data_IF_129823469667
#
_entry.id   IF_129823469667
#
_cell.length_a   1.000
_cell.length_b   1.000
_cell.length_c   1.000
_cell.angle_alpha   90.00
_cell.angle_beta   90.00
_cell.angle_gamma   90.00
#
_symmetry.space_group_name_H-M   'P 1'
#
loop_
_entity.id
_entity.type
_entity.pdbx_description
1 polymer ?
#
# COMPACT_ATOMS: atom_id res chain seq x y z
N UNK A 1 -2.07 -8.64 -20.31
CA UNK A 1 -2.44 -10.19 -20.55
C UNK A 1 -0.91 -10.85 -20.22
N UNK A 2 -1.58 -12.06 -19.77
CA UNK A 2 -0.53 -12.82 -19.51
C UNK A 2 0.33 -13.39 -20.92
N UNK A 3 1.92 -13.80 -20.92
CA UNK A 3 2.39 -14.07 -22.12
C UNK A 3 2.36 -15.86 -22.20
N UNK A 4 2.08 -16.46 -23.15
CA UNK A 4 2.43 -18.00 -23.43
C UNK A 4 3.86 -18.12 -22.98
N UNK A 5 5.13 -17.55 -22.42
CA UNK A 5 6.19 -17.73 -22.76
C UNK A 5 6.66 -17.43 -21.16
N UNK A 6 7.46 -18.35 -20.07
CA UNK A 6 7.85 -18.23 -19.09
C UNK A 6 8.75 -17.13 -18.94
N UNK A 7 8.60 -16.75 -18.02
CA UNK A 7 9.60 -15.22 -17.03
C UNK A 7 11.18 -15.77 -17.42
N UNK A 8 11.87 -14.91 -18.01
CA UNK A 8 13.83 -14.96 -18.63
C UNK A 8 14.00 -15.77 -16.81
N UNK A 9 14.94 -16.56 -16.80
CA UNK A 9 15.81 -16.88 -15.46
C UNK A 9 16.50 -15.91 -14.87
N UNK A 10 17.01 -14.80 -15.42
CA UNK A 10 17.65 -14.43 -14.83
C UNK A 10 17.17 -12.66 -13.85
N UNK A 11 15.46 -12.49 -14.22
CA UNK A 11 15.02 -11.25 -14.34
C UNK A 11 14.87 -11.81 -12.59
N UNK A 12 15.46 -10.09 -12.18
CA UNK A 12 15.22 -10.40 -10.23
C UNK A 12 13.59 -10.10 -10.11
N UNK A 13 13.38 -11.05 -8.93
CA UNK A 13 11.89 -10.75 -8.20
C UNK A 13 12.43 -10.05 -7.05
N UNK A 14 10.95 -9.24 -6.41
CA UNK A 14 11.22 -9.15 -4.79
C UNK A 14 9.65 -9.88 -4.37
N UNK A 15 9.64 -10.73 -3.27
CA UNK A 15 8.66 -11.37 -2.27
C UNK A 15 8.81 -11.06 -1.25
N UNK A 16 7.78 -11.04 -0.47
CA UNK A 16 7.82 -10.58 1.21
C UNK A 16 7.68 -11.80 1.80
N UNK A 17 8.14 -12.24 2.70
CA UNK A 17 8.04 -13.49 3.67
C UNK A 17 7.48 -13.29 5.00
N UNK A 18 6.33 -12.82 5.29
CA UNK A 18 5.29 -12.78 6.35
C UNK A 18 5.58 -14.10 7.74
N UNK A 19 5.99 -13.78 9.03
CA UNK A 19 6.55 -14.58 9.89
C UNK A 19 4.95 -14.14 10.31
N UNK A 20 4.54 -15.97 10.88
CA UNK A 20 3.37 -16.48 11.36
C UNK A 20 3.46 -15.36 13.00
N UNK A 21 2.71 -14.32 13.23
CA UNK A 21 2.10 -14.22 14.34
C UNK A 21 2.15 -15.25 15.55
N UNK A 22 2.33 -14.95 16.74
CA UNK A 22 1.24 -15.39 17.78
C UNK A 22 0.62 -15.17 17.91
N UNK A 23 -0.83 -16.26 18.44
CA UNK A 23 -2.20 -15.75 18.08
C UNK A 23 -2.61 -15.06 19.60
N UNK A 24 -1.85 -15.82 20.31
CA UNK A 24 -2.14 -15.12 21.92
C UNK A 24 -2.26 -13.35 21.69
N UNK A 25 -0.81 -13.10 21.04
CA UNK A 25 -0.29 -11.61 21.22
C UNK A 25 -1.55 -11.34 20.19
N UNK A 26 -2.08 -11.14 18.95
CA UNK A 26 -2.55 -10.71 18.18
C UNK A 26 -4.41 -10.87 18.76
N UNK A 27 -4.64 -11.63 20.17
CA UNK A 27 -6.22 -11.53 20.77
C UNK A 27 -5.82 -10.03 21.78
N UNK A 28 -4.44 -10.54 22.30
CA UNK A 28 -4.56 -9.33 23.33
C UNK A 28 -4.39 -7.86 22.80
N UNK A 29 -3.68 -8.10 21.78
CA UNK A 29 -3.78 -6.85 20.83
C UNK A 29 -5.27 -6.38 20.28
N UNK A 30 -5.95 -7.07 19.87
CA UNK A 30 -7.63 -7.05 19.62
C UNK A 30 -7.94 -6.45 20.91
N UNK A 31 -8.01 -7.19 21.73
CA UNK A 31 -8.38 -7.10 23.26
C UNK A 31 -8.31 -5.54 23.54
N UNK A 32 -7.18 -5.24 23.88
CA UNK A 32 -6.84 -4.07 23.58
C UNK A 32 -7.51 -2.79 22.73
N UNK A 33 -7.20 -2.84 21.91
CA UNK A 33 -8.07 -1.94 20.67
C UNK A 33 -9.63 -1.39 20.77
N UNK A 34 -10.59 -2.40 21.28
CA UNK A 34 -11.85 -2.49 21.33
C UNK A 34 -11.61 -1.48 22.75
N UNK A 35 -10.58 -1.52 23.76
CA UNK A 35 -11.07 -1.36 25.04
C UNK A 35 -10.34 0.61 24.96
N UNK A 36 -9.10 0.89 23.81
CA UNK A 36 -8.94 1.99 23.85
C UNK A 36 -9.88 2.78 22.64
N UNK A 37 -10.42 1.92 21.54
CA UNK A 37 -11.74 2.62 20.72
C UNK A 37 -12.59 3.28 21.23
N UNK A 38 -13.23 2.69 22.45
CA UNK A 38 -14.61 2.94 22.64
C UNK A 38 -14.63 3.70 23.82
N UNK A 39 -15.71 4.95 23.52
CA UNK A 39 -15.55 6.23 24.27
C UNK A 39 -16.18 6.16 25.50
N UNK A 40 -16.83 4.63 25.90
CA UNK A 40 -17.49 4.68 27.13
C UNK A 40 -16.73 3.87 28.19
N UNK A 41 -15.31 3.09 27.24
CA UNK A 41 -14.38 2.70 28.08
C UNK A 41 -13.63 3.45 28.89
N UNK A 42 -13.24 3.01 30.37
CA UNK A 42 -12.15 4.06 30.96
C UNK A 42 -10.55 4.24 30.14
N UNK A 43 -10.48 3.44 29.22
CA UNK A 43 -9.53 3.37 28.87
C UNK A 43 -9.45 4.25 27.31
N UNK A 44 -10.29 4.56 27.08
CA UNK A 44 -10.26 5.66 25.88
C UNK A 44 -9.38 6.46 25.40
N UNK A 45 -9.08 6.79 24.20
CA UNK A 45 -7.95 7.38 23.89
C UNK A 45 -6.32 6.90 24.76
N UNK A 46 -6.39 5.69 25.28
CA UNK A 46 -4.99 5.27 25.65
C UNK A 46 -4.05 4.81 24.49
N UNK A 47 -3.87 5.46 23.88
CA UNK A 47 -3.07 5.30 22.65
C UNK A 47 -1.50 4.18 22.97
N UNK A 48 -1.58 3.65 22.27
CA UNK A 48 0.17 3.12 22.45
C UNK A 48 1.28 3.35 21.02
N UNK A 49 2.56 3.55 21.71
CA UNK A 49 3.48 3.82 20.65
C UNK A 49 3.74 2.28 19.55
N UNK A 50 4.29 2.77 18.55
CA UNK A 50 5.03 1.78 17.95
C UNK A 50 6.09 0.80 18.60
N UNK A 51 6.34 1.05 19.55
CA UNK A 51 7.78 0.26 20.50
C UNK A 51 6.63 -0.56 21.14
N UNK A 52 5.56 -0.20 21.39
CA UNK A 52 4.80 -0.96 22.62
C UNK A 52 3.69 -1.99 21.86
N UNK A 53 3.17 -1.71 20.42
CA UNK A 53 2.63 -2.31 19.58
C UNK A 53 3.45 -3.41 19.15
N UNK A 54 5.14 -3.20 18.85
CA UNK A 54 6.11 -4.37 18.64
C UNK A 54 6.61 -4.85 19.61
N UNK A 55 5.99 -4.65 20.53
CA UNK A 55 6.74 -5.38 21.78
C UNK A 55 5.39 -6.96 22.04
N UNK A 56 3.96 -6.28 22.16
CA UNK A 56 2.92 -7.32 22.31
C UNK A 56 2.91 -7.98 20.63
N UNK A 57 3.36 -7.59 19.80
CA UNK A 57 3.35 -8.54 18.54
C UNK A 57 4.34 -9.09 18.07
N UNK A 58 5.22 -9.23 18.99
CA UNK A 58 6.80 -9.66 18.61
C UNK A 58 6.80 -11.30 18.55
N UNK A 59 7.41 -11.36 17.01
CA UNK A 59 7.14 -12.41 16.79
C UNK A 59 7.14 -13.83 17.22
N UNK A 60 6.93 -15.08 17.13
CA UNK A 60 7.30 -16.17 17.86
C UNK A 60 9.19 -16.13 17.91
N UNK A 61 9.80 -16.45 18.31
CA UNK A 61 11.81 -16.31 18.34
C UNK A 61 11.86 -17.11 17.71
N UNK A 62 11.26 -18.69 17.70
CA UNK A 62 11.99 -19.40 16.60
C UNK A 62 11.18 -19.56 15.69
N UNK A 63 10.17 -18.88 15.05
CA UNK A 63 9.83 -18.96 13.52
C UNK A 63 11.04 -17.95 12.93
N UNK A 64 10.82 -16.33 13.70
CA UNK A 64 11.39 -15.34 13.05
C UNK A 64 13.20 -15.96 12.92
N UNK A 65 13.87 -16.47 13.99
CA UNK A 65 15.07 -17.52 14.16
C UNK A 65 15.31 -18.38 12.58
N UNK A 66 14.01 -19.44 12.39
CA UNK A 66 14.23 -20.07 11.58
C UNK A 66 14.19 -19.42 10.13
N UNK A 67 13.25 -18.86 9.74
CA UNK A 67 13.28 -17.66 8.95
C UNK A 67 14.89 -16.98 8.27
N UNK A 68 14.84 -16.53 9.12
CA UNK A 68 16.26 -15.79 9.37
C UNK A 68 17.54 -16.87 8.80
N UNK A 69 17.48 -18.01 9.45
CA UNK A 69 18.92 -18.95 9.54
C UNK A 69 18.51 -19.71 7.73
N UNK A 70 17.31 -19.77 7.49
CA UNK A 70 17.14 -20.32 6.15
C UNK A 70 17.35 -19.07 5.36
N UNK A 71 16.81 -18.05 5.15
CA UNK A 71 17.29 -16.65 4.29
C UNK A 71 18.60 -16.75 3.62
N UNK A 72 19.86 -16.94 4.98
CA UNK A 72 21.24 -17.03 4.99
C UNK A 72 21.73 -18.17 4.16
N UNK A 73 21.26 -19.21 3.99
CA UNK A 73 21.40 -20.46 3.22
C UNK A 73 21.48 -20.39 1.70
N UNK A 74 19.80 -19.55 1.98
CA UNK A 74 19.56 -19.00 0.31
C UNK A 74 20.73 -18.62 -0.38
N UNK A 75 20.76 -18.20 -1.83
CA UNK A 75 21.43 -17.75 -3.29
C UNK A 75 20.76 -15.75 -3.27
N UNK A 76 20.06 -15.80 -1.94
CA UNK A 76 18.89 -14.59 -2.32
C UNK A 76 20.32 -13.18 -2.69
N UNK A 77 19.69 -12.30 -3.69
CA UNK A 77 20.58 -11.52 -4.35
C UNK A 77 20.51 -9.89 -2.98
N UNK A 78 19.14 -9.98 -1.93
CA UNK A 78 19.13 -9.06 -0.67
C UNK A 78 17.98 -10.03 -0.02
N UNK A 79 18.44 -8.92 1.45
CA UNK A 79 17.16 -9.23 2.09
C UNK A 79 17.13 -8.45 2.86
N UNK A 80 15.98 -7.72 3.47
CA UNK A 80 15.76 -6.82 4.01
C UNK A 80 14.83 -7.18 4.91
N UNK A 81 14.56 -7.23 6.24
CA UNK A 81 13.63 -7.14 7.32
C UNK A 81 12.54 -5.96 7.17
N UNK A 82 11.70 -6.04 7.50
CA UNK A 82 10.38 -4.78 7.82
C UNK A 82 9.80 -5.08 8.27
N UNK A 83 9.80 -3.98 9.74
CA UNK A 83 8.92 -4.04 10.84
C UNK A 83 9.33 -5.30 11.74
N UNK A 84 8.77 -6.04 12.47
CA UNK A 84 9.15 -7.12 13.57
C UNK A 84 9.11 -8.40 12.70
N UNK A 85 8.45 -8.43 11.81
CA UNK A 85 7.67 -10.08 11.09
C UNK A 85 7.95 -9.64 9.56
N UNK A 86 8.23 -9.11 8.64
CA UNK A 86 8.04 -9.36 7.59
C UNK A 86 9.90 -9.53 6.78
N UNK A 87 10.05 -10.51 6.23
CA UNK A 87 11.40 -10.88 5.35
C UNK A 87 10.98 -10.40 3.53
N UNK A 88 11.79 -9.21 3.61
CA UNK A 88 11.43 -8.79 1.58
C UNK A 88 12.69 -9.43 1.17
N UNK A 89 12.72 -10.63 0.24
CA UNK A 89 13.51 -11.08 -0.30
C UNK A 89 14.13 -10.81 -1.95
N UNK A 90 15.35 -10.59 -2.50
CA UNK A 90 15.10 -10.14 -3.57
C UNK A 90 16.05 -11.43 -4.24
N UNK A 91 15.23 -12.06 -5.25
CA UNK A 91 15.83 -13.08 -6.21
C UNK A 91 15.81 -13.70 -7.39
N UNK A 92 16.83 -14.03 -8.31
CA UNK A 92 16.33 -14.86 -9.48
C UNK A 92 14.74 -14.86 -9.75
N UNK A 93 14.40 -15.32 -10.68
CA UNK A 93 13.27 -16.05 -11.22
C UNK A 93 13.34 -17.51 -11.14
N UNK A 94 14.52 -17.69 -11.69
CA UNK A 94 14.79 -19.32 -11.77
C UNK A 94 15.14 -19.49 -10.44
N UNK A 95 15.65 -19.23 -9.73
CA UNK A 95 15.92 -19.69 -8.14
C UNK A 95 15.03 -19.63 -7.87
N UNK A 96 13.28 -18.64 -7.52
CA UNK A 96 11.91 -18.39 -6.90
C UNK A 96 11.18 -19.45 -7.98
N UNK A 97 11.36 -20.06 -8.53
CA UNK A 97 10.73 -20.93 -9.70
C UNK A 97 10.95 -22.48 -9.00
N UNK A 98 12.51 -22.70 -8.39
CA UNK A 98 12.58 -23.82 -8.02
C UNK A 98 11.98 -23.99 -6.59
N UNK A 99 12.35 -23.08 -5.43
CA UNK A 99 12.04 -22.87 -4.46
C UNK A 99 10.50 -22.35 -3.84
N UNK A 100 9.48 -22.25 -4.89
CA UNK A 100 8.02 -22.25 -4.77
C UNK A 100 7.37 -23.48 -5.54
N UNK A 101 8.19 -24.33 -6.43
CA UNK A 101 8.16 -25.11 -6.85
C UNK A 101 6.83 -24.69 -8.33
N UNK A 102 7.31 -23.96 -9.09
CA UNK A 102 6.33 -23.01 -9.82
C UNK A 102 7.00 -22.36 -10.92
N UNK A 103 5.98 -21.85 -11.73
CA UNK A 103 6.41 -21.57 -12.95
C UNK A 103 6.07 -19.58 -13.06
N UNK A 104 7.26 -18.76 -13.21
CA UNK A 104 6.37 -17.25 -13.49
C UNK A 104 6.86 -17.03 -14.71
N UNK A 105 5.20 -16.37 -15.16
CA UNK A 105 4.47 -15.65 -16.40
C UNK A 105 5.30 -14.16 -16.03
N UNK A 106 5.48 -13.68 -17.60
CA UNK A 106 5.65 -12.04 -17.47
C UNK A 106 4.18 -11.26 -17.94
N UNK A 107 3.72 -10.54 -17.08
CA UNK A 107 2.38 -10.17 -17.65
C UNK A 107 2.82 -8.36 -17.78
N UNK A 108 2.20 -7.64 -18.46
CA UNK A 108 1.79 -6.47 -19.16
C UNK A 108 0.49 -5.83 -18.47
N UNK A 109 0.40 -5.20 -18.64
CA UNK A 109 -1.20 -4.37 -18.28
C UNK A 109 -1.82 -4.20 -20.05
N UNK A 110 -2.73 -3.86 -20.11
CA UNK A 110 -3.15 -3.75 -21.64
C UNK A 110 -3.02 -2.52 -22.06
N UNK A 111 -3.06 -1.52 -20.98
CA UNK A 111 -3.61 0.02 -21.28
C UNK A 111 -1.96 0.51 -21.13
N UNK A 112 -1.09 -0.10 -20.15
CA UNK A 112 0.73 0.27 -19.35
C UNK A 112 1.44 -1.12 -19.99
N UNK A 113 1.75 -0.94 -21.62
CA UNK A 113 2.63 -1.74 -22.17
C UNK A 113 3.89 -1.37 -21.33
N UNK A 114 4.51 -0.37 -20.60
CA UNK A 114 5.70 -0.14 -20.24
C UNK A 114 6.32 -1.03 -18.89
N UNK A 115 5.49 -1.64 -18.69
CA UNK A 115 5.41 -2.64 -17.08
C UNK A 115 5.75 -3.72 -17.32
N UNK A 116 6.50 -4.50 -17.08
CA UNK A 116 6.54 -5.79 -17.16
C UNK A 116 6.62 -6.42 -15.88
N UNK A 117 5.81 -7.32 -15.27
CA UNK A 117 5.44 -7.71 -13.90
C UNK A 117 5.95 -9.29 -13.87
N UNK A 118 6.66 -10.03 -13.12
CA UNK A 118 6.95 -11.19 -13.09
C UNK A 118 5.72 -12.08 -12.14
N UNK A 119 4.83 -12.55 -12.53
CA UNK A 119 4.46 -13.32 -11.67
C UNK A 119 3.69 -14.45 -11.54
N UNK A 120 3.37 -15.89 -11.02
CA UNK A 120 2.48 -17.07 -10.80
C UNK A 120 1.56 -17.32 -11.60
N UNK A 121 0.78 -18.05 -11.96
CA UNK A 121 -0.20 -18.33 -12.25
C UNK A 121 -0.71 -20.38 -11.51
N UNK A 122 -1.89 -19.80 -10.41
CA UNK A 122 -1.98 -21.56 -9.67
C UNK A 122 -1.39 -21.31 -8.67
N UNK A 123 -1.40 -22.43 -8.12
CA UNK A 123 -0.69 -23.13 -6.69
C UNK A 123 0.92 -22.85 -6.96
N UNK A 124 1.76 -22.84 -5.32
CA UNK A 124 2.86 -22.67 -5.03
C UNK A 124 3.23 -23.75 -4.43
N UNK A 125 4.04 -23.82 -3.98
CA UNK A 125 4.88 -25.10 -2.19
C UNK A 125 5.43 -23.90 -1.45
N UNK A 126 5.38 -24.13 -0.49
CA UNK A 126 6.34 -23.17 0.47
C UNK A 126 7.21 -24.39 1.21
N UNK A 127 8.71 -23.83 0.88
CA UNK A 127 9.53 -24.84 1.62
C UNK A 127 9.66 -25.42 2.74
N UNK A 128 9.57 -26.83 3.30
CA UNK A 128 9.24 -27.45 4.22
C UNK A 128 9.83 -26.85 6.11
N UNK A 129 11.41 -26.39 5.60
CA UNK A 129 11.83 -25.96 6.62
C UNK A 129 11.21 -24.84 7.33
N UNK A 130 10.48 -23.86 6.45
CA UNK A 130 10.21 -22.63 6.88
C UNK A 130 8.22 -22.54 6.77
N UNK A 131 7.69 -23.56 6.23
CA UNK A 131 6.09 -23.70 6.26
C UNK A 131 5.49 -23.87 7.59
N UNK A 132 6.15 -24.32 8.23
CA UNK A 132 5.06 -23.85 9.73
C UNK A 132 4.80 -22.19 10.40
N UNK A 133 6.00 -21.07 9.99
CA UNK A 133 6.72 -20.38 10.27
C UNK A 133 6.14 -19.34 9.35
N UNK A 134 5.63 -19.42 7.92
CA UNK A 134 5.26 -18.25 7.22
C UNK A 134 3.22 -18.47 7.31
N UNK A 135 3.19 -17.40 7.10
CA UNK A 135 1.54 -17.00 7.41
C UNK A 135 1.22 -16.64 5.92
N UNK A 136 2.09 -16.09 5.20
CA UNK A 136 1.77 -14.95 3.86
C UNK A 136 3.01 -14.91 3.04
N UNK A 137 3.14 -14.87 1.99
CA UNK A 137 3.90 -14.55 1.14
C UNK A 137 2.80 -13.80 -0.11
N UNK A 138 3.92 -12.66 -0.30
CA UNK A 138 3.21 -11.39 -1.23
C UNK A 138 4.49 -11.40 -2.17
N UNK A 139 3.52 -11.14 -3.05
CA UNK A 139 4.21 -10.88 -5.08
C UNK A 139 4.66 -11.93 -5.61
N UNK A 140 4.22 -13.00 -4.98
CA UNK A 140 4.37 -14.24 -6.10
C UNK A 140 3.01 -14.11 -6.97
N UNK A 141 2.17 -13.71 -6.54
CA UNK A 141 0.47 -13.99 -7.31
C UNK A 141 -0.31 -12.38 -7.31
N UNK A 142 0.09 -11.78 -6.73
CA UNK A 142 -0.54 -10.13 -6.38
C UNK A 142 0.07 -9.07 -7.44
N UNK A 143 -0.84 -8.57 -8.05
CA UNK A 143 -0.86 -7.62 -9.21
C UNK A 143 -1.26 -6.72 -8.53
N UNK A 144 -0.17 -5.11 -9.13
CA UNK A 144 -0.34 -3.71 -8.17
C UNK A 144 -1.95 -3.70 -9.15
N UNK A 145 -2.67 -2.12 -8.28
CA UNK A 145 -3.32 -1.70 -8.76
C UNK A 145 -3.24 -0.89 -9.93
N UNK A 146 -3.76 -1.07 -11.25
CA UNK A 146 -3.72 -0.23 -12.41
C UNK A 146 -4.67 1.20 -12.27
N UNK A 147 -4.46 2.15 -12.61
CA UNK A 147 -5.57 3.14 -13.07
C UNK A 147 -6.75 2.56 -13.96
N UNK A 148 -8.25 2.40 -13.41
CA UNK A 148 -9.28 2.47 -14.56
C UNK A 148 -9.26 4.08 -15.66
N UNK A 149 -8.57 4.14 -16.78
CA UNK A 149 -8.63 4.87 -17.15
C UNK A 149 -10.46 4.87 -17.77
N UNK A 150 -11.48 4.03 -17.45
CA UNK A 150 -12.95 4.65 -18.03
C UNK A 150 -13.72 5.41 -16.81
N UNK A 151 -12.71 6.00 -16.74
CA UNK A 151 -13.43 7.65 -15.91
C UNK A 151 -13.59 8.69 -17.30
N UNK A 152 -14.54 8.76 -17.32
CA UNK A 152 -15.22 10.15 -18.37
C UNK A 152 -14.44 11.09 -19.09
N UNK A 153 -14.31 10.89 -20.41
CA UNK A 153 -13.75 12.50 -20.66
C UNK A 153 -15.02 12.87 -20.75
N UNK A 154 -14.76 14.21 -19.91
CA UNK A 154 -15.80 15.51 -20.07
C UNK A 154 -14.63 16.20 -20.95
N UNK A 155 -15.36 15.91 -22.44
CA UNK A 155 -14.76 16.35 -23.57
C UNK A 155 -15.01 18.39 -23.10
N UNK A 156 -13.95 18.66 -22.03
CA UNK A 156 -14.11 20.49 -22.30
C UNK A 156 -14.03 20.70 -23.73
N UNK A 157 -15.30 20.55 -24.45
CA UNK A 157 -15.03 21.12 -25.36
C UNK A 157 -14.87 22.53 -25.43
N UNK A 158 -14.06 23.08 -26.48
CA UNK A 158 -13.34 24.56 -26.47
C UNK A 158 -14.68 24.97 -27.46
N UNK A 159 -15.80 25.32 -27.07
CA UNK A 159 -17.24 25.96 -27.41
C UNK A 159 -16.54 26.89 -26.61
N UNK A 160 -16.47 27.86 -28.23
CA UNK A 160 -17.27 29.12 -28.51
C UNK A 160 -18.28 29.69 -27.18
N UNK A 161 -17.96 30.01 -26.34
CA UNK A 161 -19.17 30.80 -25.24
C UNK A 161 -19.31 31.91 -25.82
N UNK A 162 -20.61 31.63 -26.92
CA UNK A 162 -21.47 33.04 -27.15
C UNK A 162 -22.17 33.29 -25.80
N UNK A 163 -21.96 35.31 -25.16
CA UNK A 163 -21.67 35.65 -24.72
C UNK A 163 -23.18 36.14 -23.71
N UNK A 164 -24.40 35.22 -23.73
CA UNK A 164 -25.34 35.12 -23.63
C UNK A 164 -26.06 33.94 -22.59
N UNK A 165 -25.87 34.08 -21.56
CA UNK A 165 -27.17 33.17 -20.69
C UNK A 165 -26.38 31.48 -20.54
N UNK A 166 -25.47 31.01 -19.65
CA UNK A 166 -25.17 30.18 -18.90
C UNK A 166 -24.24 30.70 -18.09
N UNK A 167 -24.71 31.19 -16.74
CA UNK A 167 -24.57 30.74 -15.23
C UNK A 167 -24.04 29.72 -15.21
N UNK A 168 -22.68 29.46 -15.39
CA UNK A 168 -22.31 27.81 -14.45
C UNK A 168 -22.71 27.63 -13.44
N UNK A 169 -24.03 27.62 -13.13
CA UNK A 169 -24.31 26.88 -11.62
C UNK A 169 -23.08 26.54 -11.12
N UNK A 170 -22.97 27.31 -9.72
CA UNK A 170 -21.96 27.00 -8.79
C UNK A 170 -21.28 25.41 -8.78
N UNK A 171 -22.33 25.00 -9.39
CA UNK A 171 -22.47 23.98 -8.52
C UNK A 171 -22.21 22.18 -9.42
N UNK A 172 -21.34 22.63 -10.73
CA UNK A 172 -20.41 21.85 -11.31
C UNK A 172 -19.13 21.38 -10.81
N UNK A 173 -18.46 22.39 -10.50
CA UNK A 173 -17.03 21.71 -10.12
C UNK A 173 -16.98 22.30 -8.39
N UNK A 174 -16.69 20.73 -7.97
CA UNK A 174 -16.17 20.71 -6.33
C UNK A 174 -14.94 21.02 -6.18
N UNK A 175 -14.83 22.31 -5.34
CA UNK A 175 -13.68 22.93 -5.08
C UNK A 175 -13.79 23.07 -3.16
N UNK A 176 -12.30 22.98 -2.94
CA UNK A 176 -12.30 23.20 -1.34
C UNK A 176 -12.57 23.74 -0.78
N UNK A 177 -12.40 25.06 -1.50
CA UNK A 177 -13.52 26.52 -0.45
C UNK A 177 -14.90 25.76 -0.26
N UNK A 178 -15.54 25.26 -1.40
CA UNK A 178 -16.89 24.82 -1.20
C UNK A 178 -17.43 23.77 -0.55
N UNK A 179 -16.53 22.68 -0.17
CA UNK A 179 -16.62 21.99 0.98
C UNK A 179 -16.26 22.36 2.41
N UNK A 180 -15.78 23.24 2.64
CA UNK A 180 -15.19 23.97 3.48
C UNK A 180 -16.44 24.88 3.89
N UNK A 181 -17.04 25.49 3.65
CA UNK A 181 -18.35 25.94 3.47
C UNK A 181 -19.78 25.18 3.72
N UNK A 182 -20.10 24.20 2.68
CA UNK A 182 -21.02 22.88 2.63
C UNK A 182 -20.86 22.32 4.03
N UNK A 183 -19.71 21.36 4.49
CA UNK A 183 -19.75 21.17 5.31
C UNK A 183 -19.49 21.76 6.85
N UNK A 184 -19.29 23.20 6.71
CA UNK A 184 -19.18 24.32 8.19
C UNK A 184 -17.80 24.16 8.40
N UNK A 185 -16.35 23.68 8.06
CA UNK A 185 -15.36 23.51 8.82
C UNK A 185 -14.84 24.71 9.06
N UNK A 186 -14.37 24.76 10.73
CA UNK A 186 -13.84 25.78 11.17
C UNK A 186 -12.65 26.66 10.18
N UNK A 187 -12.52 27.60 9.76
CA UNK A 187 -11.30 28.47 9.54
C UNK A 187 -10.18 28.70 10.23
N UNK A 188 -9.56 26.96 10.55
CA UNK A 188 -8.35 27.30 11.47
C UNK A 188 -7.21 28.27 11.25
N UNK A 189 -7.13 29.06 10.56
CA UNK A 189 -6.03 30.51 10.10
C UNK A 189 -7.06 31.40 10.96
N UNK A 190 -8.41 31.43 11.16
CA UNK A 190 -8.67 32.27 12.10
C UNK A 190 -9.13 32.22 13.69
N UNK A 191 -8.58 31.19 14.11
CA UNK A 191 -9.05 30.82 15.54
C UNK A 191 -8.11 30.85 16.44
N UNK A 192 -6.60 31.44 16.08
CA UNK A 192 -5.23 31.86 16.65
C UNK A 192 -4.72 30.60 17.70
N UNK A 193 -5.29 29.35 17.47
CA UNK A 193 -4.73 28.46 17.85
C UNK A 193 -3.14 27.94 17.34
N UNK A 194 -2.31 27.32 18.28
CA UNK A 194 -0.89 26.63 17.92
C UNK A 194 -1.01 26.10 16.73
N UNK A 195 -0.10 25.95 15.60
CA UNK A 195 0.00 24.92 14.93
C UNK A 195 0.38 23.83 15.81
N UNK A 196 -0.24 22.91 16.04
CA UNK A 196 0.03 21.55 16.75
C UNK A 196 0.74 20.80 15.81
N UNK A 197 1.46 20.01 16.48
CA UNK A 197 2.38 19.01 15.65
C UNK A 197 1.68 17.16 15.00
N UNK A 198 0.25 17.50 14.61
CA UNK A 198 -0.66 17.01 13.66
C UNK A 198 0.02 16.80 12.22
N UNK A 199 -0.02 15.54 11.76
CA UNK A 199 0.50 15.13 10.62
C UNK A 199 -0.25 14.21 9.94
N UNK A 200 -0.78 14.22 8.76
CA UNK A 200 -1.32 13.59 7.99
C UNK A 200 -0.62 12.78 6.60
N UNK A 201 -0.52 11.63 6.11
CA UNK A 201 -0.85 10.38 5.21
C UNK A 201 -2.05 10.40 4.34
N UNK A 202 -1.78 10.81 2.58
CA UNK A 202 -2.53 9.79 1.93
C UNK A 202 -1.55 9.63 1.35
N UNK A 203 -2.36 7.97 0.78
CA UNK A 203 -1.69 7.00 0.60
C UNK A 203 -2.39 6.45 -1.13
N UNK A 204 -2.12 5.98 -2.22
CA UNK A 204 -2.37 6.06 -2.98
C UNK A 204 -1.43 5.05 -3.80
N UNK A 205 -2.09 3.59 -4.75
CA UNK A 205 -0.96 2.77 -5.17
C UNK A 205 -0.76 2.70 -6.68
N UNK A 206 -1.65 3.66 -7.87
CA UNK A 206 -2.05 3.91 -9.17
C UNK A 206 -0.56 3.89 -9.55
N UNK A 207 0.70 3.51 -8.79
CA UNK A 207 1.99 4.14 -9.80
C UNK A 207 2.14 5.43 -10.98
N UNK A 208 1.09 6.56 -9.54
CA UNK A 208 1.27 7.98 -9.47
C UNK A 208 2.09 8.39 -8.72
N UNK A 209 2.94 9.66 -8.96
CA UNK A 209 3.50 10.48 -8.17
C UNK A 209 3.05 12.00 -7.36
N UNK A 210 3.34 11.98 -6.94
CA UNK A 210 2.91 13.98 -6.00
C UNK A 210 4.09 14.46 -7.10
N UNK A 211 3.73 15.75 -7.95
CA UNK A 211 4.65 16.30 -8.63
C UNK A 211 4.21 18.13 -7.79
N UNK A 212 5.43 18.19 -6.77
CA UNK A 212 5.39 19.85 -6.24
C UNK A 212 4.58 21.12 -7.18
N UNK A 213 5.05 20.95 -8.23
CA UNK A 213 4.39 22.06 -9.15
C UNK A 213 3.21 22.14 -9.37
N UNK A 214 2.50 20.66 -9.47
CA UNK A 214 0.81 20.26 -9.59
C UNK A 214 -0.11 21.00 -8.07
N UNK A 215 1.05 21.11 -7.10
CA UNK A 215 0.40 21.40 -5.45
C UNK A 215 0.22 22.91 -5.83
N UNK A 216 1.70 23.38 -6.15
CA UNK A 216 1.39 24.91 -5.91
C UNK A 216 0.46 25.57 -6.95
N UNK A 217 0.65 25.19 -8.10
CA UNK A 217 -0.28 25.60 -9.19
C UNK A 217 -1.74 25.31 -8.69
N UNK A 218 -2.10 24.89 -7.88
CA UNK A 218 -3.66 23.99 -7.78
C UNK A 218 -4.01 24.66 -6.02
N UNK A 219 -2.97 25.18 -5.49
CA UNK A 219 -3.43 25.74 -4.33
C UNK A 219 -3.44 27.34 -4.59
N UNK A 220 -2.52 27.66 -5.88
CA UNK A 220 -3.02 29.13 -6.26
C UNK A 220 -4.38 29.39 -7.19
N UNK A 221 -4.96 28.23 -7.57
CA UNK A 221 -5.57 28.33 -8.29
C UNK A 221 -7.27 28.39 -7.32
N UNK A 222 -7.17 27.34 -6.02
CA UNK A 222 -8.27 27.64 -5.84
C UNK A 222 -8.08 28.34 -4.10
N UNK A 223 -7.06 29.35 -4.26
CA UNK A 223 -6.65 29.93 -3.06
C UNK A 223 -6.47 29.10 -1.82
N UNK A 224 -5.92 28.89 -1.40
CA UNK A 224 -5.76 27.82 -0.48
C UNK A 224 -3.96 28.01 -0.08
#
# INVERSE_FOLDING_TARGET
MKSSQTSPSNELITLSLVSKQNQNSVKTLESLFWKITDPDSDQYQQWLTRKEIDKILKPHSKCYSLIQKWCKKQPFKKVNKIGTDVFKITTTVKHASELFSTKFYPYTHVQNKKRIIHRIHGQYQIPDEIYSCVDLTVGLDTFPLEKNIFGRQQKFTDGNVDSSQQQLQQTDIITPQFLIDYYKIPNVKKTGLPRNDVSQGSIQFLGQYYDEKDLQKYSQAVNI
#
